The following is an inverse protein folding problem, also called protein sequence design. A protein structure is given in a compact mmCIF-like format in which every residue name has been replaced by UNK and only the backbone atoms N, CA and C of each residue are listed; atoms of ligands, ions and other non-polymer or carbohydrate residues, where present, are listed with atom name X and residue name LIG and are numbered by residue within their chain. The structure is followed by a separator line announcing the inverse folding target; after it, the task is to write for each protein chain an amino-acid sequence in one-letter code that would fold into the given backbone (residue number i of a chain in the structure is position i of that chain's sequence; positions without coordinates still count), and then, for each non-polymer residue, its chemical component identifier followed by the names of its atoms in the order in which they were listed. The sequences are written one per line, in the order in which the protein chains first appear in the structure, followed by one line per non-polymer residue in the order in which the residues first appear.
data_IF_090565877888
#
_entry.id   IF_090565877888
#
_cell.length_a   1.000
_cell.length_b   1.000
_cell.length_c   1.000
_cell.angle_alpha   90.00
_cell.angle_beta   90.00
_cell.angle_gamma   90.00
#
_symmetry.space_group_name_H-M   'P 1'
#
loop_
_entity.id
_entity.type
_entity.pdbx_description
1 polymer ?
#
# COMPACT_ATOMS: atom_id res chain seq x y z
N UNK A 1 65.59 4.77 -40.07
CA UNK A 1 63.96 4.17 -39.58
C UNK A 1 63.74 3.92 -38.11
N UNK A 2 63.26 4.54 -37.41
CA UNK A 2 62.50 4.18 -36.21
C UNK A 2 61.22 5.36 -36.01
N UNK A 3 60.03 4.36 -35.77
CA UNK A 3 59.22 5.26 -35.90
C UNK A 3 58.32 4.99 -34.63
N UNK A 4 58.37 6.62 -33.99
CA UNK A 4 57.70 6.66 -32.93
C UNK A 4 56.29 5.94 -32.72
N UNK A 5 56.60 4.87 -31.89
CA UNK A 5 55.18 4.84 -31.19
C UNK A 5 55.11 4.52 -30.14
N UNK A 6 54.05 6.00 -29.68
CA UNK A 6 54.04 6.12 -28.23
C UNK A 6 53.40 4.97 -27.22
N UNK A 7 53.88 4.06 -27.18
CA UNK A 7 53.80 2.42 -26.08
C UNK A 7 54.72 2.39 -25.48
N UNK A 8 54.63 2.92 -23.87
CA UNK A 8 55.64 2.87 -22.94
C UNK A 8 56.13 1.65 -23.25
N UNK A 9 57.50 1.03 -22.67
CA UNK A 9 57.90 -0.52 -22.57
C UNK A 9 56.80 -1.37 -21.58
N UNK A 10 56.70 -2.44 -21.77
CA UNK A 10 56.10 -3.59 -21.23
C UNK A 10 56.38 -3.04 -19.63
N UNK A 11 57.33 -2.73 -19.40
CA UNK A 11 57.68 -2.56 -18.14
C UNK A 11 57.34 -1.23 -17.29
N UNK A 12 57.13 -0.40 -18.20
CA UNK A 12 56.59 0.99 -17.47
C UNK A 12 54.82 0.66 -17.71
N UNK A 13 54.48 -0.15 -18.45
CA UNK A 13 52.86 -0.36 -18.33
C UNK A 13 52.55 -1.20 -17.15
N UNK A 14 53.54 -2.02 -16.92
CA UNK A 14 53.52 -2.51 -15.77
C UNK A 14 53.57 -1.88 -14.36
N UNK A 15 54.66 -1.07 -14.11
CA UNK A 15 55.16 -0.33 -13.66
C UNK A 15 53.67 1.14 -12.68
N UNK A 16 53.17 1.45 -14.14
CA UNK A 16 51.82 2.38 -13.96
C UNK A 16 50.55 1.47 -13.54
N UNK A 17 50.54 0.34 -13.93
CA UNK A 17 49.53 -0.50 -13.22
C UNK A 17 49.31 -0.83 -11.70
N UNK A 18 51.07 -0.79 -11.55
CA UNK A 18 51.22 -1.21 -10.16
C UNK A 18 50.62 0.14 -9.10
N UNK A 19 52.07 1.06 -9.55
CA UNK A 19 51.27 2.83 -8.77
C UNK A 19 49.33 2.35 -8.74
N UNK A 20 49.13 2.15 -9.55
CA UNK A 20 47.45 2.62 -9.51
C UNK A 20 47.03 1.25 -8.60
N UNK A 21 47.37 0.00 -8.67
CA UNK A 21 47.10 -0.93 -7.39
C UNK A 21 47.14 -0.34 -5.77
N UNK A 22 48.54 0.29 -5.91
CA UNK A 22 48.66 0.89 -4.47
C UNK A 22 48.05 2.38 -3.98
N UNK A 23 47.57 2.76 -5.25
CA UNK A 23 46.67 3.78 -4.81
C UNK A 23 45.35 3.60 -4.83
N UNK A 24 44.45 2.30 -5.43
CA UNK A 24 43.34 1.90 -5.10
C UNK A 24 43.04 0.72 -3.94
N UNK A 25 44.34 0.45 -3.68
CA UNK A 25 44.15 -0.49 -1.82
C UNK A 25 44.47 1.09 -0.71
N UNK A 26 44.76 1.94 -1.13
CA UNK A 26 44.89 3.24 0.02
C UNK A 26 43.68 3.74 -0.28
N UNK A 27 43.00 3.41 -1.33
CA UNK A 27 41.94 4.12 -1.28
C UNK A 27 40.64 3.72 -0.58
N UNK A 28 40.53 2.26 -1.27
CA UNK A 28 39.86 1.10 -0.43
C UNK A 28 39.77 1.53 1.12
N UNK A 29 40.79 0.93 1.69
CA UNK A 29 41.39 1.25 3.23
C UNK A 29 40.88 2.81 3.44
N UNK A 30 41.03 3.78 2.68
CA UNK A 30 40.11 5.03 3.52
C UNK A 30 38.64 4.73 3.44
N UNK A 31 38.05 4.05 1.94
CA UNK A 31 36.49 3.96 2.21
C UNK A 31 36.09 3.07 3.31
N UNK A 32 36.90 1.83 4.36
CA UNK A 32 36.76 1.47 5.16
C UNK A 32 36.55 2.27 6.44
N UNK A 33 37.59 2.72 6.08
CA UNK A 33 37.87 3.80 7.82
C UNK A 33 36.78 4.92 7.68
N UNK A 34 36.51 4.72 6.98
CA UNK A 34 35.12 6.44 6.73
C UNK A 34 33.85 5.63 6.92
N UNK A 35 33.75 4.48 6.87
CA UNK A 35 32.24 3.42 6.79
C UNK A 35 32.32 3.09 8.54
N UNK A 36 33.69 3.22 9.05
CA UNK A 36 33.50 2.76 10.92
C UNK A 36 33.28 4.56 11.03
N UNK A 37 34.13 5.48 11.08
CA UNK A 37 34.01 6.91 11.32
C UNK A 37 32.33 7.32 11.09
N UNK A 38 31.66 7.48 12.23
CA UNK A 38 30.11 7.60 12.20
C UNK A 38 30.00 9.53 11.40
N UNK A 39 30.42 9.64 10.94
CA UNK A 39 30.52 11.25 10.73
C UNK A 39 29.24 11.25 9.22
N UNK A 40 27.89 11.32 10.11
CA UNK A 40 26.78 11.68 9.31
C UNK A 40 26.64 12.97 8.71
N UNK A 41 27.77 13.66 8.26
CA UNK A 41 27.98 15.50 8.03
C UNK A 41 27.10 14.75 6.15
N UNK A 42 27.03 16.06 5.68
CA UNK A 42 26.35 15.64 3.93
C UNK A 42 27.84 15.41 3.05
N UNK A 43 28.45 16.84 3.75
CA UNK A 43 29.94 16.68 3.18
C UNK A 43 30.87 15.39 2.76
N UNK A 44 30.66 14.50 4.16
CA UNK A 44 31.22 13.04 4.86
C UNK A 44 30.86 12.03 3.21
N UNK A 45 29.58 12.06 3.34
CA UNK A 45 28.60 11.71 2.09
C UNK A 45 28.87 11.56 0.83
N UNK A 46 29.73 13.00 0.38
CA UNK A 46 30.09 13.25 -0.83
C UNK A 46 31.32 12.79 -1.16
N UNK A 47 32.27 12.58 -0.13
CA UNK A 47 33.61 12.40 -0.20
C UNK A 47 33.70 11.03 -0.27
N UNK A 48 32.96 10.03 0.56
CA UNK A 48 32.58 9.19 -0.05
C UNK A 48 32.58 8.73 -1.50
N UNK A 49 31.73 9.52 -1.78
CA UNK A 49 31.03 9.00 -2.94
C UNK A 49 32.53 8.86 -4.37
N UNK A 50 32.83 10.09 -4.08
CA UNK A 50 33.74 10.83 -5.08
C UNK A 50 34.97 9.39 -4.75
N UNK A 51 35.71 9.39 -3.72
CA UNK A 51 36.39 8.27 -3.45
C UNK A 51 36.44 7.01 -4.44
N UNK A 52 35.17 6.08 -3.67
CA UNK A 52 34.67 5.39 -4.67
C UNK A 52 34.90 5.03 -6.07
N UNK A 53 33.99 6.78 -6.26
CA UNK A 53 34.38 6.69 -7.96
C UNK A 53 35.50 6.25 -8.48
N UNK A 54 36.85 7.11 -8.08
CA UNK A 54 37.94 7.13 -8.37
C UNK A 54 38.89 6.04 -8.03
N UNK A 55 38.19 4.96 -7.02
CA UNK A 55 38.63 3.45 -6.78
C UNK A 55 38.02 2.96 -7.89
N UNK A 56 36.87 2.95 -8.47
CA UNK A 56 36.68 2.11 -9.71
C UNK A 56 37.45 2.63 -10.81
N UNK A 57 37.11 4.07 -11.36
CA UNK A 57 37.78 4.23 -12.29
C UNK A 57 39.37 3.91 -12.75
N UNK A 58 39.88 3.88 -11.06
CA UNK A 58 41.68 3.48 -11.82
C UNK A 58 41.43 1.63 -11.76
N UNK A 59 40.66 1.03 -11.13
CA UNK A 59 40.49 -0.41 -11.20
C UNK A 59 40.10 -0.80 -12.59
N UNK A 60 39.13 -0.29 -13.53
CA UNK A 60 38.84 -0.11 -15.13
C UNK A 60 40.36 0.45 -15.48
N UNK A 61 40.81 0.92 -14.79
CA UNK A 61 42.37 1.48 -15.69
C UNK A 61 43.82 0.76 -15.91
N UNK A 62 43.26 -0.42 -14.90
CA UNK A 62 44.11 -1.97 -14.55
C UNK A 62 44.14 -2.44 -15.47
N UNK A 63 42.63 -3.01 -15.74
CA UNK A 63 42.14 -3.51 -16.49
C UNK A 63 42.90 -3.44 -17.54
N UNK A 64 42.79 -2.18 -18.28
CA UNK A 64 42.72 -1.55 -19.50
C UNK A 64 44.37 -2.02 -19.82
N UNK A 65 45.42 -1.89 -19.01
CA UNK A 65 46.57 -1.65 -19.14
C UNK A 65 47.03 -3.08 -19.12
N UNK A 66 46.14 -4.16 -18.02
CA UNK A 66 46.35 -5.96 -18.50
C UNK A 66 46.11 -5.93 -19.61
N UNK A 67 44.75 -5.82 -20.52
CA UNK A 67 45.01 -5.92 -21.47
C UNK A 67 46.04 -5.30 -23.24
N UNK A 68 46.32 -4.25 -22.58
CA UNK A 68 47.85 -3.68 -23.03
C UNK A 68 49.49 -4.19 -22.69
N UNK A 69 48.95 -4.66 -21.57
CA UNK A 69 50.48 -5.91 -21.48
C UNK A 69 50.16 -7.09 -21.90
N UNK A 70 48.94 -7.53 -22.10
CA UNK A 70 48.71 -8.77 -22.56
C UNK A 70 48.80 -8.97 -24.05
N UNK A 71 48.82 -7.40 -24.77
CA UNK A 71 49.28 -7.67 -26.34
C UNK A 71 50.93 -7.48 -26.55
N UNK A 72 51.22 -6.69 -25.36
CA UNK A 72 52.96 -6.77 -25.84
C UNK A 72 53.65 -7.72 -25.45
N UNK A 73 53.29 -8.86 -24.08
CA UNK A 73 53.98 -9.49 -24.12
C UNK A 73 54.18 -10.95 -25.15
N UNK A 74 52.89 -10.99 -25.97
CA UNK A 74 52.80 -12.09 -26.55
C UNK A 74 53.46 -11.59 -28.08
N UNK A 75 53.84 -10.21 -28.16
CA UNK A 75 54.52 -9.99 -29.18
C UNK A 75 55.81 -10.04 -29.05
N UNK A 76 56.52 -10.85 -27.91
CA UNK A 76 57.34 -10.77 -27.55
C UNK A 76 58.69 -12.06 -28.03
N UNK A 77 59.72 -11.84 -28.96
CA UNK A 77 60.17 -13.13 -29.31
C UNK A 77 60.51 -14.54 -28.12
N UNK A 78 61.39 -14.33 -27.65
CA UNK A 78 61.60 -14.57 -26.44
C UNK A 78 60.57 -15.96 -25.31
N UNK A 79 60.80 -16.95 -25.62
CA UNK A 79 59.49 -17.95 -24.74
C UNK A 79 59.85 -17.45 -23.19
N UNK A 80 61.31 -17.29 -22.35
CA UNK A 80 61.21 -17.73 -21.45
C UNK A 80 61.10 -16.17 -20.51
N UNK A 81 61.32 -14.89 -21.48
CA UNK A 81 60.66 -13.77 -21.11
C UNK A 81 59.37 -13.64 -21.43
N UNK A 82 58.54 -13.98 -22.74
CA UNK A 82 56.51 -14.02 -22.17
C UNK A 82 56.43 -14.86 -21.22
N UNK A 83 56.38 -15.89 -20.91
CA UNK A 83 56.21 -17.04 -19.58
C UNK A 83 56.47 -16.04 -18.42
N UNK A 84 57.24 -15.49 -18.12
CA UNK A 84 57.57 -14.24 -17.51
C UNK A 84 56.31 -13.10 -16.83
N UNK A 85 56.74 -12.56 -17.95
CA UNK A 85 55.03 -11.38 -18.67
C UNK A 85 53.91 -11.86 -18.08
N UNK A 86 53.61 -12.94 -18.48
CA UNK A 86 52.49 -13.46 -18.97
C UNK A 86 51.88 -14.11 -17.35
N UNK A 87 53.08 -14.55 -16.43
CA UNK A 87 52.67 -14.63 -14.98
C UNK A 87 52.67 -13.42 -13.83
N UNK A 88 53.67 -12.10 -14.48
CA UNK A 88 53.35 -11.07 -14.14
C UNK A 88 52.02 -10.11 -14.49
N UNK A 89 51.38 -10.30 -15.52
CA UNK A 89 49.87 -9.62 -15.79
C UNK A 89 49.00 -10.09 -15.28
N UNK A 90 48.93 -11.61 -15.19
CA UNK A 90 48.05 -12.34 -14.59
C UNK A 90 48.10 -12.18 -13.21
N UNK A 91 49.26 -11.75 -12.56
CA UNK A 91 48.77 -11.17 -10.89
C UNK A 91 48.04 -10.34 -10.63
N UNK A 92 48.66 -9.04 -11.84
CA UNK A 92 47.87 -7.89 -11.66
C UNK A 92 46.59 -7.85 -12.06
N UNK A 93 45.85 -8.85 -12.50
CA UNK A 93 44.73 -9.19 -13.08
C UNK A 93 43.77 -9.74 -12.10
N UNK A 94 44.60 -10.82 -11.34
CA UNK A 94 43.82 -11.30 -10.09
C UNK A 94 43.80 -9.91 -9.21
N UNK A 95 44.78 -9.65 -8.80
CA UNK A 95 44.95 -8.11 -8.12
C UNK A 95 44.08 -7.50 -8.06
N UNK A 96 43.44 -7.33 -9.29
CA UNK A 96 42.55 -5.74 -10.19
C UNK A 96 41.26 -6.60 -9.56
N UNK A 97 41.09 -8.02 -9.71
CA UNK A 97 39.79 -8.22 -9.74
C UNK A 97 39.31 -8.69 -8.25
N UNK A 98 40.21 -8.94 -7.44
CA UNK A 98 40.19 -8.76 -5.76
C UNK A 98 39.40 -7.21 -5.37
N UNK A 99 40.52 -6.16 -5.49
CA UNK A 99 39.90 -5.12 -5.56
C UNK A 99 38.97 -4.53 -5.81
N UNK A 100 38.15 -4.98 -7.00
CA UNK A 100 36.94 -4.80 -7.56
C UNK A 100 35.83 -5.64 -6.40
N UNK A 101 35.80 -6.70 -6.17
CA UNK A 101 35.06 -7.51 -5.35
C UNK A 101 34.83 -6.72 -4.49
N UNK A 102 36.65 -6.21 -3.39
CA UNK A 102 36.28 -5.80 -2.33
C UNK A 102 35.21 -4.68 -2.09
N UNK A 103 35.53 -3.73 -3.33
CA UNK A 103 34.51 -2.29 -3.87
C UNK A 103 33.39 -2.68 -3.96
N UNK A 104 32.86 -3.61 -4.54
CA UNK A 104 31.29 -3.78 -4.30
C UNK A 104 30.70 -4.55 -3.50
N UNK A 105 31.62 -4.96 -2.60
CA UNK A 105 31.45 -5.30 -1.30
C UNK A 105 31.18 -4.05 -0.73
N UNK A 106 31.97 -3.04 -0.66
CA UNK A 106 31.72 -2.20 -0.02
C UNK A 106 30.21 -0.92 -0.70
N UNK A 107 30.36 -0.89 -1.97
CA UNK A 107 28.93 -0.34 -2.43
C UNK A 107 28.08 -0.96 -1.91
N UNK A 108 27.70 -2.11 -1.70
CA UNK A 108 26.48 -2.59 -1.43
C UNK A 108 25.87 -2.80 0.33
N UNK A 109 27.51 -2.42 0.37
CA UNK A 109 27.02 -2.05 1.84
C UNK A 109 26.54 -0.27 2.58
N UNK A 110 27.13 0.15 1.76
CA UNK A 110 27.17 1.91 1.35
C UNK A 110 25.52 2.44 0.63
N UNK A 111 24.84 1.15 -0.32
CA UNK A 111 23.58 1.40 -0.79
C UNK A 111 22.77 0.93 0.51
N UNK A 112 23.02 -0.04 0.70
CA UNK A 112 21.77 -0.44 2.01
C UNK A 112 21.87 0.39 2.82
N UNK A 113 22.89 1.16 3.51
CA UNK A 113 23.05 2.27 5.15
C UNK A 113 22.04 3.51 4.39
N UNK A 114 22.41 3.75 3.17
CA UNK A 114 21.64 5.13 2.11
C UNK A 114 20.33 4.62 2.49
N UNK A 115 19.58 3.46 1.62
CA UNK A 115 18.61 2.79 1.81
C UNK A 115 17.87 3.16 3.21
N UNK A 116 18.56 2.60 4.05
CA UNK A 116 18.04 2.39 5.28
C UNK A 116 17.64 3.64 5.86
N UNK A 117 18.78 4.94 5.67
CA UNK A 117 18.79 6.40 6.46
C UNK A 117 17.68 6.95 5.35
N UNK A 118 17.71 7.03 4.18
CA UNK A 118 16.27 7.25 3.60
C UNK A 118 14.89 6.58 4.34
N UNK A 119 14.97 5.50 4.30
CA UNK A 119 13.78 5.04 4.84
C UNK A 119 13.12 5.54 6.49
N UNK A 120 14.79 5.79 7.15
CA UNK A 120 14.25 6.65 8.49
C UNK A 120 14.43 7.61 8.52
N UNK A 121 14.52 8.25 7.51
CA UNK A 121 14.02 9.97 7.35
C UNK A 121 13.11 10.15 6.73
N UNK A 122 12.20 9.10 5.87
CA UNK A 122 10.37 8.67 5.31
C UNK A 122 9.92 8.72 6.50
N UNK A 123 10.06 7.79 7.43
CA UNK A 123 9.71 7.28 8.81
C UNK A 123 9.65 9.05 9.68
N UNK A 124 10.93 9.69 10.11
CA UNK A 124 10.93 10.71 10.59
C UNK A 124 9.91 11.56 9.97
N UNK A 125 10.23 12.35 8.96
CA UNK A 125 9.40 13.20 8.10
C UNK A 125 8.26 12.93 8.06
N UNK A 126 7.61 11.54 8.31
CA UNK A 126 5.76 11.11 8.66
C UNK A 126 5.45 11.80 9.99
N UNK A 127 6.11 11.56 11.30
CA UNK A 127 6.27 12.14 12.34
C UNK A 127 6.74 13.46 12.50
N UNK A 128 7.27 14.05 11.60
CA UNK A 128 7.06 15.71 12.07
C UNK A 128 5.99 16.10 11.20
N UNK A 129 5.58 15.68 10.27
CA UNK A 129 4.13 16.54 9.58
C UNK A 129 2.90 15.51 9.83
N UNK A 130 2.80 14.39 10.25
CA UNK A 130 1.70 13.71 10.55
C UNK A 130 0.98 14.01 11.59
N UNK A 131 0.98 14.55 12.45
CA UNK A 131 0.92 15.05 13.71
C UNK A 131 -0.36 15.61 13.12
N UNK A 132 -1.17 16.45 11.98
CA UNK A 132 -2.10 16.37 11.49
C UNK A 132 -2.83 15.51 11.21
N UNK A 133 -2.66 14.45 10.58
CA UNK A 133 -2.88 12.91 10.19
C UNK A 133 -3.53 11.92 11.48
N UNK A 134 -2.84 11.75 12.44
CA UNK A 134 -3.19 11.41 13.43
C UNK A 134 -4.41 11.86 14.30
N UNK A 135 -4.02 13.34 14.28
CA UNK A 135 -5.59 13.99 14.69
C UNK A 135 -6.87 14.20 13.94
N UNK A 136 -6.52 14.14 12.67
CA UNK A 136 -7.76 14.49 11.72
C UNK A 136 -8.29 12.55 11.89
N UNK A 137 -7.51 11.80 11.73
CA UNK A 137 -7.83 9.59 11.95
C UNK A 137 -8.84 10.30 13.02
N UNK A 138 -8.41 10.35 14.38
CA UNK A 138 -9.12 10.59 15.47
C UNK A 138 -10.52 11.73 15.78
N UNK A 139 -10.49 12.93 14.33
CA UNK A 139 -11.14 13.38 14.41
C UNK A 139 -12.65 12.55 13.15
N UNK A 140 -12.41 11.89 12.09
CA UNK A 140 -12.98 10.99 11.65
C UNK A 140 -13.68 10.31 12.31
N UNK A 141 -13.14 9.68 12.86
CA UNK A 141 -13.53 8.14 13.72
C UNK A 141 -14.29 8.76 14.43
N UNK A 142 -14.17 10.58 15.12
CA UNK A 142 -15.29 10.83 16.14
C UNK A 142 -16.85 11.47 15.11
N UNK A 143 -16.79 11.71 14.04
CA UNK A 143 -17.84 12.31 13.03
C UNK A 143 -18.25 11.02 12.72
N UNK A 144 -17.78 9.62 12.71
CA UNK A 144 -18.39 8.48 11.73
C UNK A 144 -19.04 7.73 13.13
N UNK A 145 -18.63 8.03 14.42
CA UNK A 145 -19.67 7.47 15.31
C UNK A 145 -20.78 8.85 15.98
N UNK A 146 -20.65 10.01 15.78
CA UNK A 146 -21.53 11.05 15.46
C UNK A 146 -22.83 10.43 14.59
N UNK A 147 -22.56 10.52 13.53
CA UNK A 147 -23.12 10.32 12.00
C UNK A 147 -23.84 8.60 12.52
N UNK A 148 -23.26 7.84 12.69
CA UNK A 148 -23.49 6.67 13.40
C UNK A 148 -25.01 6.64 14.12
N UNK A 149 -24.88 7.35 15.46
CA UNK A 149 -25.54 7.50 16.49
C UNK A 149 -26.79 8.75 16.25
N UNK A 150 -26.21 9.67 15.02
CA UNK A 150 -27.45 10.40 14.75
C UNK A 150 -28.45 9.52 13.90
N UNK A 151 -27.79 8.84 12.72
CA UNK A 151 -28.69 7.62 11.98
C UNK A 151 -29.19 6.87 13.30
N UNK A 152 -29.04 5.88 13.95
CA UNK A 152 -29.48 5.22 15.35
C UNK A 152 -30.72 5.93 15.30
N UNK A 153 -30.44 7.50 16.22
CA UNK A 153 -31.49 8.00 16.40
C UNK A 153 -32.89 8.22 15.75
N UNK A 154 -32.59 8.72 14.59
CA UNK A 154 -33.82 9.34 13.20
C UNK A 154 -33.59 8.01 13.18
N UNK A 155 -33.56 6.72 12.97
CA UNK A 155 -34.14 5.38 12.57
C UNK A 155 -35.02 4.85 13.69
N UNK A 156 -34.45 5.10 14.81
CA UNK A 156 -35.81 5.06 16.03
C UNK A 156 -37.34 5.67 16.19
N UNK A 157 -36.55 6.96 15.73
CA UNK A 157 -37.41 7.80 15.41
C UNK A 157 -38.55 7.33 14.34
N UNK A 158 -38.05 7.00 13.06
CA UNK A 158 -38.97 6.40 11.90
C UNK A 158 -39.64 5.18 12.22
N UNK A 159 -38.88 4.52 13.30
CA UNK A 159 -39.65 2.85 13.44
C UNK A 159 -40.87 3.57 14.96
N UNK A 160 -40.32 4.40 15.74
CA UNK A 160 -41.74 5.08 16.83
C UNK A 160 -42.95 5.37 15.93
N UNK A 161 -42.58 6.60 14.69
CA UNK A 161 -43.75 7.10 13.97
C UNK A 161 -44.08 5.90 13.47
N UNK A 162 -43.73 4.92 12.78
CA UNK A 162 -44.22 3.78 11.84
C UNK A 162 -45.59 2.45 13.16
N UNK A 163 -44.73 2.63 14.12
CA UNK A 163 -46.07 2.01 15.15
C UNK A 163 -46.87 2.62 15.66
N UNK A 164 -46.76 4.47 15.92
CA UNK A 164 -48.16 5.36 16.11
C UNK A 164 -48.69 4.74 14.78
N UNK A 165 -48.58 5.14 13.58
CA UNK A 165 -49.57 4.99 12.52
C UNK A 165 -50.12 4.15 12.33
N UNK A 166 -49.19 2.56 12.30
CA UNK A 166 -49.83 1.43 12.51
C UNK A 166 -50.87 1.12 13.77
N UNK A 167 -50.76 1.68 14.73
CA UNK A 167 -51.52 2.01 16.00
C UNK A 167 -53.09 2.35 15.55
N UNK A 168 -53.03 3.90 15.11
CA UNK A 168 -53.64 4.74 14.62
C UNK A 168 -54.79 3.68 13.37
N UNK A 169 -54.09 2.81 12.44
CA UNK A 169 -54.82 2.20 11.53
C UNK A 169 -55.67 1.15 11.98
N UNK A 170 -55.04 0.54 13.16
CA UNK A 170 -56.02 -0.78 13.79
C UNK A 170 -56.61 -0.30 14.54
N UNK A 171 -56.40 0.84 15.17
CA UNK A 171 -57.89 1.44 15.93
C UNK A 171 -59.40 2.00 15.09
N UNK A 172 -58.81 2.69 13.90
CA UNK A 172 -59.73 2.58 12.87
C UNK A 172 -60.58 2.22 12.43
N UNK A 173 -59.69 0.91 11.93
CA UNK A 173 -59.97 -0.50 11.71
C UNK A 173 -61.12 -1.13 12.24
N UNK A 174 -61.21 -1.52 13.46
CA UNK A 174 -61.71 -1.88 14.47
C UNK A 174 -62.66 -1.06 14.90
N UNK A 175 -62.88 0.29 14.56
CA UNK A 175 -64.12 0.92 14.39
C UNK A 175 -64.77 0.81 13.49
N UNK A 176 -64.70 1.02 12.20
CA UNK A 176 -65.10 0.51 11.14
C UNK A 176 -65.83 -0.92 11.21
N UNK A 177 -65.17 -2.06 11.89
CA UNK A 177 -65.39 -3.64 12.08
C UNK A 177 -66.73 -3.25 13.12
N UNK A 178 -66.96 -2.17 13.97
CA UNK A 178 -67.85 -2.48 15.26
C UNK A 178 -68.73 -1.83 14.78
N UNK A 179 -68.56 -0.78 13.84
CA UNK A 179 -69.50 0.06 13.08
C UNK A 179 -70.46 -0.84 12.13
N UNK A 180 -69.64 -1.65 11.04
CA UNK A 180 -70.55 -2.70 10.37
C UNK A 180 -71.10 -3.71 11.33
N UNK A 181 -70.88 -4.49 12.36
CA UNK A 181 -71.86 -5.22 13.03
C UNK A 181 -72.85 -4.59 13.78
N UNK A 182 -73.09 -3.21 14.30
CA UNK A 182 -73.78 -2.76 14.47
C UNK A 182 -74.77 -2.21 13.76
N UNK A 183 -74.69 -2.06 12.07
CA UNK A 183 -75.05 -1.80 10.99
C UNK A 183 -76.10 -3.44 10.42
N UNK A 184 -75.16 -4.68 10.89
CA UNK A 184 -75.65 -5.92 10.66
C UNK A 184 -76.87 -6.29 11.55
N UNK A 185 -76.51 -5.92 12.88
CA UNK A 185 -77.63 -6.26 13.77
C UNK A 185 -78.99 -5.15 13.76
N UNK A 186 -78.56 -4.32 14.14
CA UNK A 186 -79.98 -3.08 13.43
C UNK A 186 -80.87 -3.52 12.57
N UNK A 187 -79.94 -3.80 11.06
CA UNK A 187 -80.69 -4.17 9.94
C UNK A 187 -81.32 -5.37 9.87
N UNK A 188 -80.73 -6.67 10.94
CA UNK A 188 -81.27 -8.30 11.31
C UNK A 188 -82.57 -7.71 12.70
N UNK A 189 -82.71 -7.00 13.03
CA UNK A 189 -83.50 -6.37 13.97
C UNK A 189 -84.92 -6.00 13.58
N UNK A 190 -84.52 -4.74 12.53
CA UNK A 190 -85.67 -4.36 11.50
C UNK A 190 -86.11 -5.33 10.62
N UNK A 191 -85.48 -6.19 9.96
CA UNK A 191 -86.28 -7.61 9.19
C UNK A 191 -87.32 -8.34 9.82
N UNK A 192 -86.44 -8.80 11.25
CA UNK A 192 -87.03 -8.86 12.23
C UNK A 192 -88.36 -8.68 13.04
N UNK A 193 -88.88 -7.30 13.10
CA UNK A 193 -89.57 -6.63 13.54
C UNK A 193 -90.69 -6.44 12.33
N UNK A 194 -89.93 -6.51 10.77
CA UNK A 194 -91.14 -6.11 9.44
C UNK A 194 -91.47 -7.59 9.22
N UNK A 195 -90.79 -8.53 9.40
CA UNK A 195 -91.26 -10.03 9.26
C UNK A 195 -92.76 -10.06 10.62
N UNK A 196 -92.34 -9.96 11.62
CA UNK A 196 -93.15 -9.77 12.93
C UNK A 196 -94.56 -9.44 12.51
N UNK A 197 -94.26 -8.39 12.51
CA UNK A 197 -95.78 -7.20 11.75
C UNK A 197 -96.48 -7.79 10.72
N UNK A 198 -95.55 -8.33 9.75
CA UNK A 198 -96.12 -9.39 8.43
C UNK A 198 -97.33 -10.44 9.00
N UNK A 199 -96.55 -10.94 9.89
CA UNK A 199 -97.13 -12.48 10.35
C UNK A 199 -98.34 -11.82 10.91
N UNK A 200 -98.08 -11.08 11.91
CA UNK A 200 -99.51 -10.18 12.47
C UNK A 200 -100.07 -9.79 11.66
N UNK A 201 -100.24 -9.31 11.03
CA UNK A 201 -101.29 -8.68 9.54
C UNK A 201 -102.11 -9.96 9.27
N UNK A 202 -101.08 -11.04 8.73
CA UNK A 202 -101.48 -12.31 8.15
C UNK A 202 -102.51 -12.66 9.24
N UNK A 203 -102.25 -13.51 10.00
CA UNK A 203 -102.45 -13.78 11.47
C UNK A 203 -104.41 -13.01 11.84
N UNK A 204 -104.03 -11.64 11.66
CA UNK A 204 -105.08 -10.57 11.62
C UNK A 204 -106.16 -10.96 10.41
N UNK A 205 -106.01 -11.17 9.21
CA UNK A 205 -106.40 -11.35 8.20
C UNK A 205 -107.33 -12.58 7.83
N UNK A 206 -106.24 -13.86 8.32
CA UNK A 206 -107.01 -15.07 8.95
C UNK A 206 -108.02 -15.19 10.08
N UNK A 207 -107.92 -14.49 10.57
CA UNK A 207 -109.40 -14.40 11.81
C UNK A 207 -110.07 -13.51 11.44
N UNK A 208 -110.20 -12.80 10.70
CA UNK A 208 -111.40 -11.91 10.10
C UNK A 208 -112.20 -12.53 8.65
N UNK A 209 -111.24 -13.85 7.97
CA UNK A 209 -112.12 -14.73 7.41
C UNK A 209 -112.49 -15.51 7.62
N UNK A 210 -111.79 -15.84 9.45
CA UNK A 210 -112.43 -17.25 9.97
C UNK A 210 -114.12 -16.54 10.08
N UNK A 211 -113.71 -15.43 10.84
CA UNK A 211 -115.09 -14.51 11.38
C UNK A 211 -116.29 -14.33 10.47
N UNK A 212 -115.69 -14.49 9.02
CA UNK A 212 -116.58 -13.93 7.67
C UNK A 212 -117.66 -15.62 7.03
N UNK A 213 -117.24 -16.45 7.95
CA UNK A 213 -117.55 -17.95 7.08
C UNK A 213 -118.15 -18.74 8.03
N UNK A 214 -118.50 -18.05 9.33
CA UNK A 214 -119.37 -18.74 10.31
C UNK A 214 -121.06 -18.06 10.27
N UNK A 215 -121.47 -17.28 9.12
CA UNK A 215 -122.42 -17.20 9.08
C UNK A 215 -122.53 -17.31 7.79
#
# INVERSE_FOLDING_TARGET
MEVGGGGGTLSEVHQSAKKLLLRCRDGLERLERLEHSTSTSAAAVGVDSELSFSVKRDINQIQSLCVEMDRLWRSLAAKPQRDLWKRKVEQIAEEAESLKESLDKYNSRSQKRSREAKERAELLGRMNGDSSHVLQIFDDDAQAMHSVRSSSKELENANALGEAILSSMHGQRERLKRNEAILGTCFKVDYRLHSRVHNERLWMSSIQWAYQTEF
#
